data_IF_382170518331
#
_entry.id   IF_382170518331
#
_cell.length_a   1.000
_cell.length_b   1.000
_cell.length_c   1.000
_cell.angle_alpha   90.00
_cell.angle_beta   90.00
_cell.angle_gamma   90.00
#
_symmetry.space_group_name_H-M   'P 1'
#
loop_
_entity.id
_entity.type
_entity.pdbx_description
1 polymer ?
#
# COMPACT_ATOMS: atom_id res chain seq x y z
N UNK A 1 -4.65 48.49 -54.68
CA UNK A 1 -5.03 47.31 -53.68
C UNK A 1 -4.47 46.37 -53.57
N UNK A 2 -3.76 46.28 -52.28
CA UNK A 2 -2.85 44.92 -52.30
C UNK A 2 -1.67 44.85 -52.92
N UNK A 3 -0.18 44.71 -52.55
CA UNK A 3 0.42 44.67 -51.21
C UNK A 3 0.40 43.36 -50.78
N UNK A 4 1.25 42.61 -51.01
CA UNK A 4 1.96 41.73 -49.79
C UNK A 4 3.13 40.96 -50.90
N UNK A 5 4.54 41.31 -50.37
CA UNK A 5 5.41 40.12 -50.28
C UNK A 5 5.89 39.34 -49.25
N UNK A 6 5.44 38.09 -49.68
CA UNK A 6 5.62 37.06 -48.54
C UNK A 6 7.55 36.73 -48.28
N UNK A 7 7.63 37.81 -47.17
CA UNK A 7 8.58 37.03 -46.50
C UNK A 7 8.94 36.02 -45.37
N UNK A 8 8.51 35.17 -45.93
CA UNK A 8 8.88 34.40 -44.53
C UNK A 8 10.51 34.35 -44.21
N UNK A 9 11.07 34.61 -43.24
CA UNK A 9 12.79 34.53 -42.38
C UNK A 9 13.02 32.89 -42.92
N UNK A 10 14.07 32.45 -43.31
CA UNK A 10 14.40 30.95 -43.01
C UNK A 10 14.24 30.78 -41.47
N UNK A 11 13.83 29.60 -41.49
CA UNK A 11 14.13 28.91 -39.88
C UNK A 11 15.50 28.57 -39.91
N UNK A 12 16.48 29.43 -39.34
CA UNK A 12 17.77 28.93 -38.73
C UNK A 12 17.25 28.16 -37.74
N UNK A 13 17.09 26.89 -37.93
CA UNK A 13 17.57 25.78 -37.03
C UNK A 13 18.63 25.22 -37.58
N UNK A 14 19.60 25.79 -36.45
CA UNK A 14 21.00 25.54 -36.42
C UNK A 14 21.15 23.55 -35.29
N UNK A 15 20.39 22.68 -36.27
CA UNK A 15 20.53 21.43 -36.46
C UNK A 15 22.37 21.51 -37.15
N UNK A 16 23.14 22.10 -36.05
CA UNK A 16 24.69 21.16 -35.92
C UNK A 16 25.06 20.31 -35.70
N UNK A 17 24.91 19.13 -36.47
CA UNK A 17 25.88 17.98 -36.35
C UNK A 17 26.51 18.13 -35.52
N UNK A 18 26.74 17.22 -34.54
CA UNK A 18 27.96 16.94 -33.97
C UNK A 18 29.12 16.97 -34.32
N UNK A 19 29.98 17.66 -35.49
CA UNK A 19 31.50 17.15 -36.06
C UNK A 19 32.42 16.40 -35.24
N UNK A 20 32.15 15.84 -34.09
CA UNK A 20 33.01 14.45 -33.68
C UNK A 20 31.92 13.61 -32.68
N UNK A 21 32.79 12.12 -33.61
CA UNK A 21 32.15 11.57 -32.94
C UNK A 21 32.22 11.09 -31.64
N UNK A 22 33.34 11.41 -30.94
CA UNK A 22 33.61 11.33 -29.46
C UNK A 22 32.83 12.21 -29.03
N UNK A 23 32.13 13.45 -29.15
CA UNK A 23 31.25 14.16 -28.99
C UNK A 23 29.94 13.50 -28.10
N UNK A 24 29.59 13.08 -29.74
CA UNK A 24 28.42 12.28 -29.72
C UNK A 24 28.62 10.91 -29.00
N UNK A 25 29.37 10.37 -28.56
CA UNK A 25 29.80 9.07 -27.60
C UNK A 25 29.98 9.72 -26.35
N UNK A 26 29.96 10.77 -25.89
CA UNK A 26 30.36 11.28 -24.44
C UNK A 26 28.73 12.08 -24.42
N UNK A 27 27.75 12.52 -24.94
CA UNK A 27 26.03 12.45 -24.95
C UNK A 27 25.62 11.21 -24.36
N UNK A 28 25.60 10.17 -25.58
CA UNK A 28 25.24 8.98 -25.53
C UNK A 28 25.64 8.12 -23.55
N UNK A 29 26.77 8.40 -23.63
CA UNK A 29 26.99 7.75 -22.05
C UNK A 29 26.76 8.82 -21.39
N UNK A 30 26.56 10.01 -20.96
CA UNK A 30 25.66 10.83 -20.18
C UNK A 30 24.57 10.39 -19.98
N UNK A 31 23.70 10.21 -21.32
CA UNK A 31 22.32 9.89 -21.12
C UNK A 31 22.05 8.58 -20.46
N UNK A 32 23.09 7.66 -20.95
CA UNK A 32 22.67 5.98 -20.63
C UNK A 32 23.02 6.50 -19.14
N UNK A 33 23.76 7.44 -18.16
CA UNK A 33 24.36 7.13 -16.48
C UNK A 33 23.11 8.06 -16.32
N UNK A 34 22.55 8.77 -17.01
CA UNK A 34 21.21 9.73 -16.32
C UNK A 34 19.93 8.93 -16.38
N UNK A 35 19.76 8.21 -17.63
CA UNK A 35 18.72 6.83 -17.79
C UNK A 35 19.11 5.63 -16.66
N UNK A 36 19.82 5.39 -16.18
CA UNK A 36 20.48 4.51 -15.45
C UNK A 36 20.07 4.98 -13.74
N UNK A 37 20.68 6.44 -13.36
CA UNK A 37 20.79 7.03 -12.68
C UNK A 37 18.70 7.26 -11.94
N UNK A 38 18.14 7.54 -12.94
CA UNK A 38 16.85 7.68 -13.12
C UNK A 38 16.31 6.24 -13.10
N UNK A 39 16.44 5.51 -13.40
CA UNK A 39 16.15 4.08 -13.04
C UNK A 39 16.23 3.22 -11.43
N UNK A 40 18.13 3.40 -11.24
CA UNK A 40 18.79 2.58 -9.97
C UNK A 40 18.27 3.44 -8.90
N UNK A 41 18.26 4.99 -8.95
CA UNK A 41 18.20 6.29 -7.73
C UNK A 41 16.66 5.61 -7.02
N UNK A 42 15.41 5.61 -7.62
CA UNK A 42 14.48 5.44 -6.87
C UNK A 42 14.43 3.87 -6.39
N UNK A 43 14.56 2.66 -7.04
CA UNK A 43 14.86 1.25 -6.70
C UNK A 43 15.77 1.62 -5.04
N UNK A 44 16.87 2.34 -5.27
CA UNK A 44 17.67 2.60 -4.22
C UNK A 44 17.17 3.27 -3.17
N UNK A 45 16.61 4.74 -3.09
CA UNK A 45 15.17 4.98 -2.05
C UNK A 45 15.02 3.94 -1.49
N UNK A 46 14.14 2.96 -2.53
CA UNK A 46 12.67 1.86 -1.79
C UNK A 46 13.39 1.21 -1.16
N UNK A 47 14.58 0.71 -1.31
CA UNK A 47 15.57 -0.43 -0.65
C UNK A 47 16.09 0.22 0.76
N UNK A 48 16.64 1.65 0.84
CA UNK A 48 16.85 2.64 2.44
C UNK A 48 15.42 2.68 2.97
N UNK A 49 14.49 3.11 2.42
CA UNK A 49 12.77 2.85 3.38
C UNK A 49 12.58 1.78 3.71
N UNK A 50 12.87 0.79 3.12
CA UNK A 50 12.04 -0.48 3.75
C UNK A 50 13.20 -1.13 4.51
N UNK A 51 14.78 -0.80 4.21
CA UNK A 51 15.28 -1.15 5.31
C UNK A 51 15.24 -0.09 6.84
N UNK A 52 15.03 1.35 6.60
CA UNK A 52 14.91 2.40 7.53
C UNK A 52 13.36 1.50 8.21
N UNK A 53 12.28 1.41 8.20
CA UNK A 53 11.05 0.30 8.61
C UNK A 53 11.57 -0.82 9.33
N UNK A 54 12.27 -1.94 8.42
CA UNK A 54 12.72 -3.01 9.10
C UNK A 54 13.35 -2.67 10.68
N UNK A 55 14.41 -1.22 10.57
CA UNK A 55 14.94 -1.26 11.51
C UNK A 55 14.26 -0.73 12.46
N UNK A 56 12.86 0.10 12.03
CA UNK A 56 11.72 0.70 13.11
C UNK A 56 10.98 -0.18 14.00
N UNK A 57 10.77 -1.32 13.10
CA UNK A 57 9.68 -2.48 13.71
C UNK A 57 10.66 -3.04 14.35
N UNK A 58 12.21 -3.45 14.76
CA UNK A 58 13.05 -4.46 15.18
C UNK A 58 13.29 -3.40 16.38
N UNK A 59 13.24 -2.17 16.23
CA UNK A 59 13.28 -1.22 17.69
C UNK A 59 12.26 -0.93 18.22
N UNK A 60 11.05 -1.17 17.65
CA UNK A 60 9.55 -1.24 18.45
C UNK A 60 9.24 -2.66 18.86
N UNK A 61 10.07 -4.05 18.48
CA UNK A 61 9.88 -4.92 19.12
C UNK A 61 11.05 -5.27 20.19
N UNK A 62 12.28 -5.03 19.99
CA UNK A 62 13.19 -5.09 20.86
C UNK A 62 13.94 -4.01 21.85
N UNK A 63 12.89 -2.78 22.04
CA UNK A 63 13.01 -1.95 22.80
C UNK A 63 14.13 -1.15 22.55
N UNK A 64 15.41 -1.42 22.02
CA UNK A 64 16.60 -1.39 22.04
C UNK A 64 17.57 -1.89 20.64
N UNK A 65 17.92 -0.68 20.31
CA UNK A 65 18.75 -1.21 19.19
C UNK A 65 20.45 -0.46 19.29
N UNK A 66 21.24 -1.28 19.36
CA UNK A 66 22.81 -0.91 19.99
C UNK A 66 23.32 0.14 19.41
N UNK A 67 23.11 -0.06 18.23
CA UNK A 67 24.21 0.19 17.17
C UNK A 67 23.59 1.98 16.39
N UNK A 68 22.24 2.07 16.48
CA UNK A 68 21.94 3.11 16.28
C UNK A 68 20.95 4.26 17.62
N UNK A 69 21.10 5.32 17.68
CA UNK A 69 20.74 6.29 19.01
C UNK A 69 19.24 6.70 19.01
N UNK A 70 18.30 5.81 18.90
CA UNK A 70 16.72 6.02 18.69
C UNK A 70 16.80 4.79 20.21
N UNK A 71 16.72 6.42 21.35
CA UNK A 71 16.11 5.97 22.72
C UNK A 71 15.06 5.56 22.79
N UNK A 72 14.50 4.37 22.74
CA UNK A 72 13.56 4.19 23.45
C UNK A 72 12.11 3.60 22.21
N UNK A 73 11.33 2.69 23.22
CA UNK A 73 10.08 2.95 21.66
C UNK A 73 9.21 3.71 21.07
N UNK A 74 9.12 5.10 21.91
CA UNK A 74 8.22 5.61 21.27
C UNK A 74 9.07 6.67 19.86
N UNK A 75 10.45 6.58 20.41
CA UNK A 75 11.19 7.46 19.52
C UNK A 75 11.34 6.78 18.15
N UNK A 76 11.21 4.68 18.23
CA UNK A 76 11.15 4.29 17.18
C UNK A 76 9.69 4.25 15.89
N UNK A 77 8.50 4.56 16.94
CA UNK A 77 7.50 5.03 16.10
C UNK A 77 7.67 6.08 15.47
N UNK A 78 8.11 7.30 15.85
CA UNK A 78 8.16 8.79 15.67
C UNK A 78 8.78 8.43 14.04
N UNK A 79 10.11 7.57 14.37
CA UNK A 79 10.92 7.66 13.26
C UNK A 79 10.64 6.56 12.29
N UNK A 80 9.34 5.55 12.59
CA UNK A 80 8.95 4.82 11.54
C UNK A 80 7.34 5.63 10.64
N UNK A 81 7.03 6.17 11.53
CA UNK A 81 6.16 7.43 10.84
C UNK A 81 6.83 8.60 9.49
N UNK A 82 7.74 8.70 10.00
CA UNK A 82 8.88 9.72 9.13
C UNK A 82 8.94 9.02 7.46
N UNK A 83 9.54 7.66 8.13
CA UNK A 83 9.73 6.55 6.70
C UNK A 83 8.79 6.40 6.17
N UNK A 84 7.33 6.14 6.79
CA UNK A 84 5.90 6.06 5.83
C UNK A 84 6.12 7.27 4.93
N UNK A 85 5.60 8.53 5.81
CA UNK A 85 5.15 9.82 5.02
C UNK A 85 6.52 10.42 4.00
N UNK A 86 7.42 9.69 3.46
CA UNK A 86 8.48 10.15 2.79
C UNK A 86 8.19 8.69 1.72
N UNK A 87 7.85 7.94 1.62
CA UNK A 87 7.43 6.65 0.71
C UNK A 87 6.17 7.34 -0.08
N UNK A 88 4.87 8.01 0.68
CA UNK A 88 3.79 8.38 0.12
C UNK A 88 4.08 9.52 -0.41
N UNK A 89 4.92 10.78 -0.33
CA UNK A 89 5.20 11.81 -0.53
C UNK A 89 6.10 11.28 -2.33
N UNK A 90 6.30 10.34 -1.99
CA UNK A 90 7.65 9.88 -3.17
C UNK A 90 6.43 9.08 -4.64
N UNK A 91 5.66 8.73 -3.59
CA UNK A 91 4.62 8.36 -4.74
C UNK A 91 3.91 8.96 -5.59
N UNK A 92 3.67 10.32 -5.12
CA UNK A 92 2.25 11.28 -5.83
C UNK A 92 3.26 11.59 -6.93
N UNK A 93 4.66 11.94 -7.03
CA UNK A 93 5.36 12.40 -8.23
C UNK A 93 5.02 11.71 -9.56
N UNK A 94 4.48 10.33 -9.48
CA UNK A 94 4.24 9.52 -10.93
C UNK A 94 2.44 9.21 -10.48
N UNK A 95 1.89 10.19 -11.31
CA UNK A 95 0.63 10.53 -11.24
C UNK A 95 0.02 8.96 -12.75
N UNK A 96 -1.38 8.88 -12.35
CA UNK A 96 -1.73 7.68 -13.44
C UNK A 96 -1.81 8.36 -14.59
N UNK A 97 -0.90 7.16 -15.19
CA UNK A 97 -1.02 6.87 -16.88
C UNK A 97 -2.64 6.98 -17.02
N UNK A 98 -4.00 7.53 -17.56
CA UNK A 98 -5.41 7.55 -18.05
C UNK A 98 -4.87 7.00 -19.71
N UNK A 99 -5.01 5.89 -19.91
CA UNK A 99 -5.07 5.37 -21.68
C UNK A 99 -6.23 5.70 -22.00
N UNK A 100 -6.28 6.56 -22.89
CA UNK A 100 -7.35 6.80 -23.98
C UNK A 100 -7.46 5.67 -25.30
N UNK A 101 -8.01 5.32 -25.06
CA UNK A 101 -9.12 4.10 -26.09
C UNK A 101 -9.51 4.94 -26.86
N UNK A 102 -9.54 5.45 -27.94
CA UNK A 102 -10.25 5.72 -29.10
C UNK A 102 -10.87 4.65 -29.79
N UNK A 103 -12.32 5.13 -29.85
CA UNK A 103 -13.30 4.23 -30.30
C UNK A 103 -13.63 4.54 -31.64
N UNK A 104 -13.31 4.34 -33.20
CA UNK A 104 -13.79 4.64 -34.41
C UNK A 104 -14.61 3.55 -34.47
N UNK A 105 -15.72 3.40 -34.81
CA UNK A 105 -16.16 2.53 -35.70
C UNK A 105 -16.72 3.00 -36.72
N UNK A 106 -15.99 1.81 -38.06
CA UNK A 106 -16.49 2.50 -39.25
C UNK A 106 -17.76 1.52 -39.93
N UNK A 107 -18.33 2.51 -40.85
CA UNK A 107 -19.51 1.79 -41.24
C UNK A 107 -19.97 1.87 -42.92
N UNK A 108 -19.86 0.89 -43.16
CA UNK A 108 -19.50 0.21 -44.46
C UNK A 108 -20.56 0.28 -45.53
N UNK A 109 -20.78 -0.38 -46.82
CA UNK A 109 -21.24 0.06 -47.72
C UNK A 109 -21.70 0.91 -49.10
N UNK A 110 -21.58 0.80 -50.17
CA UNK A 110 -21.43 -0.30 -51.01
C UNK A 110 -20.83 -0.34 -52.48
N UNK A 111 -20.54 -0.71 -53.65
CA UNK A 111 -20.95 -0.50 -55.27
C UNK A 111 -22.10 -1.60 -55.34
N UNK A 112 -22.75 -1.14 -56.68
CA UNK A 112 -24.13 -1.35 -57.11
C UNK A 112 -23.10 -2.36 -58.55
N UNK A 113 -23.79 -2.97 -58.72
CA UNK A 113 -23.81 -3.98 -60.02
C UNK A 113 -24.61 -3.09 -61.32
N UNK A 114 -23.58 -3.33 -62.41
CA UNK A 114 -25.00 -3.16 -63.91
C UNK A 114 -23.81 -4.38 -65.03
N UNK A 115 -24.49 -5.17 -66.01
CA UNK A 115 -23.48 -6.44 -66.60
C UNK A 115 -24.39 -6.26 -68.36
N UNK A 116 -23.39 -6.26 -69.13
CA UNK A 116 -23.78 -7.46 -70.38
C UNK A 116 -23.85 -6.82 -71.86
N UNK A 117 -23.56 -7.42 -72.22
CA UNK A 117 -23.35 -6.98 -74.18
C UNK A 117 -22.80 -7.81 -74.86
N UNK A 118 -22.21 -9.24 -75.25
CA UNK A 118 -22.58 -10.48 -75.90
C UNK A 118 -21.94 -9.24 -77.33
N UNK A 119 -21.35 -10.76 -77.93
CA UNK A 119 -21.78 -11.35 -79.58
C UNK A 119 -20.68 -12.51 -79.86
N UNK A 120 -21.22 -13.72 -79.73
CA UNK A 120 -20.61 -14.89 -80.58
C UNK A 120 -20.49 -14.95 -81.83
N UNK A 121 -19.38 -15.27 -82.81
CA UNK A 121 -19.40 -16.96 -82.91
C UNK A 121 -18.03 -17.81 -83.03
N UNK A 122 -17.86 -19.45 -82.91
CA UNK A 122 -16.79 -20.11 -83.27
C UNK A 122 -16.91 -20.72 -84.60
N UNK A 123 -15.18 -21.43 -84.67
CA UNK A 123 -14.72 -22.34 -84.26
C UNK A 123 -13.70 -23.06 -83.98
N UNK A 124 -13.30 -23.96 -83.37
CA UNK A 124 -12.50 -24.85 -83.36
C UNK A 124 -11.44 -25.16 -83.84
N UNK A 125 -10.15 -25.27 -83.30
CA UNK A 125 -8.83 -26.41 -83.53
C UNK A 125 -8.32 -26.34 -82.35
N UNK A 126 -7.68 -27.30 -81.86
CA UNK A 126 -6.29 -27.56 -81.69
C UNK A 126 -6.10 -26.56 -79.75
N UNK A 127 -4.94 -27.52 -79.55
CA UNK A 127 -4.56 -27.15 -78.26
C UNK A 127 -3.46 -26.26 -77.89
N UNK A 128 -3.53 -25.17 -76.86
CA UNK A 128 -2.71 -24.08 -76.18
C UNK A 128 -2.51 -24.29 -74.87
N UNK A 129 -1.41 -24.19 -74.58
CA UNK A 129 -1.59 -24.11 -72.85
C UNK A 129 -2.53 -23.65 -72.44
N UNK A 130 -3.74 -23.57 -71.56
CA UNK A 130 -4.23 -23.04 -71.08
C UNK A 130 -3.37 -21.96 -69.86
N UNK A 131 -3.31 -21.05 -69.89
CA UNK A 131 -2.51 -19.78 -69.24
C UNK A 131 -2.75 -20.37 -67.50
N UNK A 132 -1.63 -20.20 -67.07
CA UNK A 132 -1.72 -20.41 -65.49
C UNK A 132 -2.55 -19.31 -64.58
N UNK A 133 -2.76 -18.02 -65.33
CA UNK A 133 -2.99 -17.11 -65.26
C UNK A 133 -4.67 -16.97 -65.29
N UNK A 134 -5.30 -17.63 -66.04
CA UNK A 134 -6.75 -17.70 -66.16
C UNK A 134 -7.46 -18.46 -65.02
N UNK A 135 -6.35 -19.39 -64.28
CA UNK A 135 -6.76 -19.50 -63.25
C UNK A 135 -7.23 -19.34 -61.90
N UNK A 136 -6.03 -18.09 -61.57
CA UNK A 136 -5.74 -17.54 -59.86
C UNK A 136 -6.83 -16.88 -60.25
N UNK A 137 -7.52 -16.74 -59.37
CA UNK A 137 -8.74 -15.98 -58.98
C UNK A 137 -10.28 -16.89 -58.94
N UNK A 138 -10.23 -17.96 -59.56
CA UNK A 138 -11.32 -18.46 -59.73
C UNK A 138 -11.44 -19.15 -58.17
N UNK A 139 -12.66 -19.58 -58.24
CA UNK A 139 -13.37 -20.02 -56.83
C UNK A 139 -12.94 -21.76 -56.86
N UNK A 140 -12.50 -22.48 -55.79
CA UNK A 140 -12.70 -23.71 -55.76
C UNK A 140 -13.51 -24.79 -55.18
N UNK A 141 -13.46 -26.32 -55.76
CA UNK A 141 -14.82 -26.72 -55.59
C UNK A 141 -14.45 -27.87 -54.06
N UNK A 142 -12.97 -27.26 -53.58
CA UNK A 142 -13.06 -27.64 -51.86
C UNK A 142 -11.89 -27.16 -51.13
N UNK A 143 -11.66 -27.71 -49.81
CA UNK A 143 -11.17 -27.35 -49.18
C UNK A 143 -9.33 -27.24 -48.68
N UNK A 144 -9.29 -28.60 -49.66
CA UNK A 144 -7.84 -29.17 -49.79
C UNK A 144 -7.59 -29.65 -51.20
N UNK A 145 -7.54 -28.91 -51.97
CA UNK A 145 -7.59 -29.59 -53.26
C UNK A 145 -6.19 -28.81 -54.05
N UNK A 146 -4.99 -29.45 -54.24
CA UNK A 146 -4.00 -28.71 -54.58
C UNK A 146 -3.79 -29.02 -56.41
N UNK A 147 -4.23 -28.61 -57.46
CA UNK A 147 -4.01 -28.27 -58.84
C UNK A 147 -2.57 -28.33 -59.14
N UNK A 148 -1.99 -29.04 -59.95
CA UNK A 148 -0.31 -29.39 -60.75
C UNK A 148 -0.91 -28.76 -62.44
N UNK A 149 0.04 -27.75 -62.67
CA UNK A 149 -0.83 -27.32 -63.98
C UNK A 149 0.61 -26.86 -64.82
N UNK A 150 1.40 -27.83 -65.50
CA UNK A 150 3.01 -28.19 -66.14
C UNK A 150 3.43 -28.05 -64.75
N UNK A 151 4.98 -27.40 -64.81
CA UNK A 151 5.35 -27.36 -63.64
C UNK A 151 5.18 -26.34 -62.37
N UNK A 152 3.91 -25.74 -62.40
CA UNK A 152 3.60 -24.96 -61.15
C UNK A 152 2.46 -25.64 -60.40
N UNK A 153 1.89 -25.80 -58.98
CA UNK A 153 1.55 -26.15 -57.94
C UNK A 153 0.26 -24.91 -57.45
N UNK A 154 -0.87 -25.03 -57.91
CA UNK A 154 -1.67 -23.97 -57.12
C UNK A 154 -2.36 -24.71 -55.62
N UNK A 155 -2.38 -23.81 -54.72
CA UNK A 155 -3.20 -24.08 -53.41
C UNK A 155 -4.41 -23.35 -53.48
N UNK A 156 -5.27 -24.00 -53.07
CA UNK A 156 -6.25 -23.19 -52.51
C UNK A 156 -6.27 -23.00 -51.13
N UNK A 157 -6.89 -21.76 -51.07
CA UNK A 157 -6.43 -20.72 -50.03
C UNK A 157 -7.91 -19.99 -49.27
N UNK A 158 -8.32 -19.72 -48.37
CA UNK A 158 -9.51 -18.91 -47.87
C UNK A 158 -9.01 -17.33 -48.05
N UNK A 159 -9.82 -16.85 -48.63
CA UNK A 159 -9.53 -15.11 -48.99
C UNK A 159 -10.38 -14.76 -47.70
N UNK A 160 -9.98 -13.04 -47.30
CA UNK A 160 -10.12 -12.40 -46.53
C UNK A 160 -12.36 -12.08 -46.37
N UNK A 161 -12.70 -12.27 -47.53
CA UNK A 161 -13.94 -12.62 -47.29
C UNK A 161 -14.55 -14.12 -47.17
N UNK A 162 -13.80 -14.85 -47.14
CA UNK A 162 -14.28 -16.27 -46.65
C UNK A 162 -14.61 -17.01 -47.57
N UNK A 163 -14.04 -16.44 -49.12
CA UNK A 163 -14.30 -17.32 -50.26
C UNK A 163 -12.86 -18.19 -50.82
N UNK A 164 -12.65 -19.34 -51.29
CA UNK A 164 -11.67 -20.32 -51.27
C UNK A 164 -11.51 -20.01 -52.98
N UNK A 165 -9.78 -19.26 -53.18
CA UNK A 165 -9.57 -19.02 -54.50
C UNK A 165 -7.90 -19.57 -54.58
N UNK A 166 -8.00 -19.79 -55.90
CA UNK A 166 -6.66 -20.43 -56.20
C UNK A 166 -5.55 -19.37 -56.52
N UNK A 167 -4.48 -19.76 -55.53
CA UNK A 167 -3.24 -19.09 -54.85
C UNK A 167 -1.96 -19.41 -55.11
N UNK A 168 -0.85 -19.17 -55.71
CA UNK A 168 0.41 -19.19 -55.87
C UNK A 168 1.31 -19.78 -54.32
N UNK A 169 2.28 -20.65 -54.63
CA UNK A 169 2.54 -21.04 -53.60
C UNK A 169 3.10 -20.19 -52.83
N UNK A 170 3.75 -19.15 -53.25
CA UNK A 170 3.99 -17.77 -52.44
C UNK A 170 3.27 -17.30 -51.78
N UNK A 171 1.97 -17.12 -52.46
CA UNK A 171 0.69 -16.65 -51.67
C UNK A 171 0.47 -17.16 -50.56
N UNK A 172 0.24 -18.69 -50.77
CA UNK A 172 -0.51 -20.03 -49.81
C UNK A 172 0.63 -19.77 -48.39
N UNK A 173 1.77 -19.93 -48.63
CA UNK A 173 2.84 -19.53 -47.46
C UNK A 173 2.43 -18.41 -46.74
N UNK A 174 2.26 -17.76 -47.77
CA UNK A 174 1.89 -16.21 -46.82
C UNK A 174 0.76 -16.16 -46.22
N UNK A 175 -0.49 -16.37 -46.72
CA UNK A 175 -1.63 -16.55 -46.12
C UNK A 175 -1.53 -17.67 -44.64
N UNK A 176 -0.53 -18.71 -44.68
CA UNK A 176 -0.37 -19.71 -43.89
C UNK A 176 0.22 -19.16 -42.28
N UNK A 177 1.39 -18.50 -43.06
CA UNK A 177 2.07 -17.47 -41.67
C UNK A 177 0.72 -16.26 -41.46
N UNK A 178 0.15 -15.51 -42.01
CA UNK A 178 -0.79 -14.38 -41.88
C UNK A 178 -1.66 -15.29 -40.57
N UNK A 179 -1.96 -16.67 -40.54
CA UNK A 179 -3.30 -17.32 -39.74
C UNK A 179 -2.50 -17.78 -38.87
N UNK A 180 -1.07 -18.10 -38.87
CA UNK A 180 -0.37 -18.48 -37.77
C UNK A 180 -0.21 -17.30 -36.67
N UNK A 181 0.25 -16.19 -37.23
CA UNK A 181 0.96 -14.79 -36.49
C UNK A 181 -1.12 -14.79 -36.02
N UNK A 182 -2.20 -14.89 -36.72
CA UNK A 182 -3.33 -13.89 -36.25
C UNK A 182 -3.73 -15.31 -34.78
N UNK A 183 -3.66 -16.30 -35.28
CA UNK A 183 -3.43 -17.35 -34.00
C UNK A 183 -2.78 -16.66 -32.90
N UNK A 184 -1.69 -16.59 -33.53
CA UNK A 184 -0.52 -16.68 -31.75
C UNK A 184 -0.84 -14.80 -31.30
N UNK A 185 -1.68 -14.34 -32.16
CA UNK A 185 -2.04 -12.97 -31.40
C UNK A 185 -3.41 -12.95 -30.31
N UNK A 186 -4.42 -13.60 -31.14
CA UNK A 186 -5.69 -14.49 -30.40
C UNK A 186 -5.15 -14.95 -29.34
N UNK A 187 -4.01 -15.75 -28.97
CA UNK A 187 -3.71 -16.94 -27.86
C UNK A 187 -2.86 -15.52 -27.28
N UNK A 188 -2.47 -14.73 -27.60
CA UNK A 188 -2.00 -13.76 -26.49
C UNK A 188 -2.91 -12.46 -26.21
N UNK A 189 -3.94 -12.39 -27.13
CA UNK A 189 -4.52 -11.71 -26.23
C UNK A 189 -5.93 -12.37 -25.21
N UNK A 190 -6.18 -13.72 -25.77
CA UNK A 190 -7.01 -14.51 -24.57
C UNK A 190 -6.47 -14.67 -22.81
N UNK A 191 -4.45 -14.92 -23.31
CA UNK A 191 -4.15 -14.83 -22.41
C UNK A 191 -3.94 -13.27 -21.21
N UNK A 192 -3.56 -12.69 -21.92
CA UNK A 192 -3.75 -10.68 -21.55
C UNK A 192 -4.95 -10.80 -20.91
N UNK A 193 -6.32 -10.99 -21.48
CA UNK A 193 -7.65 -11.41 -20.72
C UNK A 193 -7.52 -12.33 -19.98
N UNK A 194 -6.87 -13.07 -19.48
CA UNK A 194 -7.55 -13.92 -18.48
C UNK A 194 -6.20 -13.87 -17.23
N UNK A 195 -5.53 -13.00 -17.45
CA UNK A 195 -4.18 -12.53 -16.50
C UNK A 195 -4.70 -11.54 -15.91
N UNK A 196 -5.36 -10.74 -16.48
CA UNK A 196 -6.33 -9.13 -16.05
C UNK A 196 -7.31 -9.86 -15.30
N UNK A 197 -8.22 -10.49 -15.82
CA UNK A 197 -9.25 -11.11 -14.97
C UNK A 197 -8.75 -12.25 -13.20
N UNK A 198 -7.66 -12.54 -13.77
CA UNK A 198 -7.08 -13.03 -12.39
C UNK A 198 -6.48 -12.07 -11.53
N UNK A 199 -5.95 -11.11 -11.91
CA UNK A 199 -5.57 -9.50 -11.06
C UNK A 199 -6.23 -8.99 -10.55
N UNK A 200 -7.90 -8.83 -11.29
CA UNK A 200 -8.94 -8.00 -10.99
C UNK A 200 -9.51 -8.84 -9.43
N UNK A 201 -9.30 -10.46 -9.91
CA UNK A 201 -10.25 -11.02 -8.90
C UNK A 201 -8.71 -10.99 -7.90
N UNK A 202 -8.05 -10.95 -7.67
CA UNK A 202 -6.95 -10.59 -6.88
C UNK A 202 -7.31 -9.62 -6.07
N UNK A 203 -7.55 -8.78 -6.68
CA UNK A 203 -7.38 -6.99 -6.05
C UNK A 203 -8.64 -7.16 -5.48
N UNK A 204 -10.47 -7.69 -6.08
CA UNK A 204 -11.12 -7.61 -5.24
C UNK A 204 -11.18 -8.74 -3.98
N UNK A 205 -10.10 -10.31 -4.08
CA UNK A 205 -10.44 -10.35 -2.66
C UNK A 205 -9.78 -9.72 -1.82
N UNK A 206 -8.53 -8.60 -1.78
CA UNK A 206 -7.41 -8.24 -0.90
C UNK A 206 -8.35 -6.91 -0.46
N UNK A 207 -9.30 -6.51 -1.37
CA UNK A 207 -9.97 -5.20 -0.94
C UNK A 207 -10.84 -5.31 0.25
N UNK A 208 -11.87 -6.76 -0.01
CA UNK A 208 -12.74 -7.59 0.46
C UNK A 208 -11.84 -7.76 1.93
N UNK A 209 -10.92 -8.35 1.91
CA UNK A 209 -9.84 -8.81 3.32
C UNK A 209 -9.76 -7.79 4.15
N UNK A 210 -9.29 -6.31 3.28
CA UNK A 210 -8.87 -5.37 3.93
C UNK A 210 -9.81 -4.43 4.65
N UNK A 211 -11.18 -4.61 4.33
CA UNK A 211 -12.79 -4.20 4.39
C UNK A 211 -12.98 -5.14 5.38
N UNK A 212 -13.09 -6.13 5.55
CA UNK A 212 -14.05 -6.88 6.96
C UNK A 212 -12.64 -6.57 8.23
N UNK A 213 -10.98 -6.59 8.05
CA UNK A 213 -10.09 -6.14 8.93
C UNK A 213 -10.52 -5.28 9.49
N UNK A 214 -10.88 -3.90 8.83
CA UNK A 214 -10.98 -2.60 9.04
C UNK A 214 -12.44 -2.78 10.28
N UNK A 215 -13.07 -3.68 9.27
CA UNK A 215 -14.42 -3.42 10.38
C UNK A 215 -14.63 -3.96 11.72
N UNK A 216 -13.57 -5.28 11.88
CA UNK A 216 -13.21 -6.17 13.17
C UNK A 216 -12.51 -4.85 13.71
N UNK A 217 -11.52 -4.02 13.38
CA UNK A 217 -10.70 -3.27 14.63
C UNK A 217 -11.74 -2.32 14.75
N UNK A 218 -12.57 -1.96 13.89
CA UNK A 218 -13.32 -0.71 14.49
C UNK A 218 -14.66 -1.14 15.53
N UNK A 219 -15.17 -2.63 15.74
CA UNK A 219 -15.81 -3.68 16.32
C UNK A 219 -14.67 -3.64 17.90
N UNK A 220 -13.57 -3.42 17.94
CA UNK A 220 -12.89 -4.10 18.69
C UNK A 220 -12.58 -2.59 19.66
N UNK A 221 -12.46 -1.62 19.25
CA UNK A 221 -11.99 -0.34 19.33
C UNK A 221 -13.45 0.57 19.95
N UNK A 222 -14.36 -0.30 19.56
CA UNK A 222 -15.86 0.43 20.72
C UNK A 222 -16.48 -0.84 21.57
N UNK A 223 -16.22 -1.63 21.20
CA UNK A 223 -16.26 -2.69 22.33
C UNK A 223 -15.32 -1.95 23.79
N UNK A 224 -13.86 -2.06 23.41
CA UNK A 224 -12.44 -1.16 24.17
C UNK A 224 -13.06 -0.08 24.82
N UNK A 225 -13.87 0.95 23.99
CA UNK A 225 -14.53 2.19 24.46
C UNK A 225 -15.51 2.07 25.72
N UNK A 226 -16.75 1.32 25.14
CA UNK A 226 -17.36 0.97 26.18
C UNK A 226 -17.63 0.60 27.42
N UNK A 227 -16.04 -0.78 27.22
CA UNK A 227 -15.45 -1.07 28.97
C UNK A 227 -14.75 -0.29 29.40
N UNK A 228 -14.49 0.65 28.98
CA UNK A 228 -13.85 2.33 29.40
C UNK A 228 -14.87 2.63 30.30
N UNK A 229 -15.91 3.54 29.54
CA UNK A 229 -16.80 3.77 30.08
C UNK A 229 -17.54 3.34 31.15
N UNK A 230 -17.99 1.72 31.28
CA UNK A 230 -18.32 1.32 32.28
C UNK A 230 -17.39 0.99 33.47
N UNK A 231 -15.92 0.97 33.54
CA UNK A 231 -15.27 1.02 34.19
C UNK A 231 -14.89 2.50 34.87
N UNK A 232 -15.42 3.78 34.23
CA UNK A 232 -14.95 4.92 34.73
C UNK A 232 -16.05 5.55 35.72
N UNK A 233 -17.39 4.76 35.17
CA UNK A 233 -18.77 4.99 36.10
C UNK A 233 -18.27 4.13 37.34
N UNK A 234 -18.27 2.93 37.05
CA UNK A 234 -18.24 2.32 38.67
C UNK A 234 -16.75 2.96 39.53
N UNK A 235 -16.35 3.63 38.80
CA UNK A 235 -14.64 4.30 39.62
C UNK A 235 -15.51 5.48 40.17
N UNK A 236 -16.42 6.17 39.57
CA UNK A 236 -17.24 7.15 39.99
C UNK A 236 -18.05 7.01 41.00
N UNK A 237 -18.80 5.95 40.51
CA UNK A 237 -19.76 4.91 42.11
C UNK A 237 -18.66 5.05 43.10
N UNK A 238 -17.38 4.29 43.07
CA UNK A 238 -17.06 3.44 44.12
C UNK A 238 -16.50 5.21 44.73
N UNK A 239 -16.01 6.11 44.71
CA UNK A 239 -15.40 7.26 44.83
C UNK A 239 -16.82 8.41 45.76
N UNK A 240 -17.76 8.48 45.19
CA UNK A 240 -18.75 8.03 45.98
C UNK A 240 -19.32 7.80 46.88
N UNK A 241 -19.34 6.51 47.25
CA UNK A 241 -19.81 5.94 48.49
C UNK A 241 -18.77 6.10 48.98
N UNK A 242 -17.25 6.21 48.92
CA UNK A 242 -16.44 6.27 50.18
C UNK A 242 -16.44 7.63 50.24
N UNK A 243 -16.88 8.72 50.00
CA UNK A 243 -16.84 10.40 50.13
C UNK A 243 -18.56 10.03 51.28
N UNK A 244 -19.47 9.46 51.25
CA UNK A 244 -20.59 9.17 52.24
C UNK A 244 -20.15 8.78 53.26
N UNK A 245 -19.28 7.46 53.28
CA UNK A 245 -18.28 6.74 54.43
C UNK A 245 -17.50 7.77 55.13
N UNK A 246 -16.87 8.50 54.61
CA UNK A 246 -16.02 9.25 55.05
C UNK A 246 -16.98 10.86 56.27
N UNK A 247 -18.18 11.10 55.19
CA UNK A 247 -18.66 11.83 56.20
C UNK A 247 -19.69 11.40 57.29
N UNK A 248 -19.98 10.02 56.91
CA UNK A 248 -21.08 9.32 58.12
C UNK A 248 -19.59 9.02 59.33
N UNK A 249 -19.03 8.98 59.32
CA UNK A 249 -17.59 8.71 60.24
C UNK A 249 -17.06 9.78 60.86
N UNK A 250 -17.64 11.20 60.35
CA UNK A 250 -17.09 12.65 60.99
C UNK A 250 -18.19 12.88 61.72
N UNK A 251 -19.11 12.75 61.75
CA UNK A 251 -20.81 12.61 62.62
C UNK A 251 -20.75 11.50 64.04
N UNK A 252 -19.72 10.54 63.69
CA UNK A 252 -20.02 9.87 65.04
C UNK A 252 -18.92 9.90 65.98
N UNK A 253 -18.19 11.33 65.97
CA UNK A 253 -16.85 11.82 66.91
C UNK A 253 -17.60 12.67 67.97
N UNK A 254 -18.37 11.48 69.01
CA UNK A 254 -18.99 12.09 70.13
C UNK A 254 -17.47 12.48 71.16
N UNK A 255 -17.41 14.02 71.46
CA UNK A 255 -15.73 14.46 72.00
C UNK A 255 -15.31 13.79 73.31
N UNK A 256 -14.14 13.42 73.16
CA UNK A 256 -13.62 12.57 74.63
C UNK A 256 -13.68 14.07 75.51
N UNK A 257 -14.39 13.55 76.72
CA UNK A 257 -14.26 14.64 78.03
C UNK A 257 -13.22 14.78 77.99
N UNK A 258 -12.39 16.35 77.73
CA UNK A 258 -11.20 17.07 78.58
C UNK A 258 -10.48 16.54 79.60
N UNK A 259 -9.48 15.90 79.84
CA UNK A 259 -8.52 15.50 81.09
C UNK A 259 -7.85 16.53 81.10
N UNK A 260 -8.26 16.87 82.59
CA UNK A 260 -7.30 17.95 82.67
C UNK A 260 -5.71 17.69 82.98
N UNK A 261 -4.61 18.47 81.85
CA UNK A 261 -3.55 17.62 81.98
C UNK A 261 -2.75 18.24 83.05
N UNK A 262 -1.70 17.01 83.60
CA UNK A 262 -0.84 16.65 84.72
C UNK A 262 -0.33 17.90 84.71
N UNK A 263 -0.41 18.95 86.04
CA UNK A 263 0.27 20.10 86.46
C UNK A 263 1.82 19.20 86.56
N UNK A 264 2.98 19.48 85.93
CA UNK A 264 4.62 19.06 86.55
C UNK A 264 5.28 19.13 87.89
N UNK A 265 3.99 18.67 88.77
CA UNK A 265 4.87 18.18 90.38
C UNK A 265 6.26 17.32 90.00
N UNK A 266 7.45 17.69 90.58
CA UNK A 266 8.55 16.99 90.50
C UNK A 266 9.87 16.80 91.83
N UNK A 267 9.34 15.97 92.37
CA UNK A 267 9.98 15.37 93.60
C UNK A 267 11.75 15.08 93.21
N UNK A 268 12.21 15.42 94.13
CA UNK A 268 14.03 14.94 94.23
C UNK A 268 14.31 13.91 94.72
N UNK A 269 13.78 12.91 95.41
CA UNK A 269 13.99 11.69 96.33
C UNK A 269 12.60 11.01 96.78
N UNK A 270 12.77 10.46 97.47
CA UNK A 270 11.29 9.63 97.85
C UNK A 270 10.97 10.00 99.10
N UNK A 271 12.35 10.47 100.06
CA UNK A 271 11.88 11.48 100.93
C UNK A 271 11.25 13.03 101.24
N UNK A 272 11.42 13.15 99.96
CA UNK A 272 10.43 14.65 99.56
C UNK A 272 8.79 13.97 99.05
N UNK A 273 8.97 12.45 98.60
CA UNK A 273 7.18 12.21 98.32
C UNK A 273 6.85 11.77 99.40
N UNK A 274 7.73 11.01 100.56
CA UNK A 274 6.77 10.91 101.99
C UNK A 274 6.73 12.13 102.38
N UNK A 275 7.53 12.91 102.81
CA UNK A 275 6.98 14.46 103.13
C UNK A 275 5.75 15.19 102.85
N UNK A 276 5.89 14.80 101.61
CA UNK A 276 4.20 15.16 101.30
C UNK A 276 3.15 14.23 101.31
N UNK A 277 3.37 13.74 101.68
CA UNK A 277 2.14 12.03 101.82
C UNK A 277 2.07 11.20 100.17
N UNK A 278 2.51 11.36 99.63
CA UNK A 278 2.55 10.86 97.91
C UNK A 278 2.83 10.00 97.93
N UNK A 279 3.45 8.86 98.89
CA UNK A 279 3.77 7.46 98.71
C UNK A 279 2.67 6.43 98.69
N UNK A 280 2.27 5.46 98.19
CA UNK A 280 3.49 5.34 96.88
C UNK A 280 2.87 5.95 95.50
N UNK A 281 3.78 6.23 94.66
CA UNK A 281 3.58 7.28 93.55
C UNK A 281 3.87 6.12 92.38
N UNK A 282 2.71 6.51 91.44
CA UNK A 282 2.12 5.52 90.63
C UNK A 282 2.81 6.24 88.70
N UNK A 283 2.98 4.89 87.87
CA UNK A 283 3.13 5.18 87.04
C UNK A 283 2.05 6.41 86.11
N UNK A 284 2.03 7.37 85.92
CA UNK A 284 0.81 8.28 85.64
C UNK A 284 0.74 9.66 86.07
N UNK A 285 1.19 9.27 87.29
CA UNK A 285 0.60 10.64 88.90
C UNK A 285 1.46 11.66 88.84
N UNK A 286 1.28 12.57 89.00
CA UNK A 286 1.92 13.88 88.78
C UNK A 286 3.21 13.72 89.99
N UNK A 287 4.51 13.93 89.63
CA UNK A 287 5.71 13.36 90.45
C UNK A 287 6.01 12.19 90.14
N UNK A 288 5.70 11.64 89.49
CA UNK A 288 5.53 10.06 89.06
C UNK A 288 7.65 10.45 88.32
N UNK A 289 8.61 9.45 88.61
CA UNK A 289 9.98 9.56 87.69
C UNK A 289 10.39 8.23 87.43
N UNK A 290 11.04 7.98 86.50
CA UNK A 290 11.48 6.45 86.64
C UNK A 290 12.86 6.51 87.49
N UNK A 291 13.30 7.52 88.23
CA UNK A 291 14.29 7.59 89.28
C UNK A 291 14.48 7.75 89.96
N UNK A 292 13.21 7.53 90.77
CA UNK A 292 12.16 7.20 92.03
C UNK A 292 11.22 5.92 92.09
N UNK A 293 11.44 5.25 91.03
CA UNK A 293 11.12 3.62 90.72
C UNK A 293 12.71 3.38 90.41
N UNK A 294 12.90 2.50 91.75
CA UNK A 294 14.17 1.56 91.73
C UNK A 294 14.25 0.25 90.58
N UNK A 295 13.49 -0.49 90.81
CA UNK A 295 13.23 -1.38 90.07
C UNK A 295 12.25 -1.51 88.62
N UNK A 296 11.53 -0.49 88.60
CA UNK A 296 10.82 -0.26 87.54
C UNK A 296 9.65 -0.88 87.18
N UNK A 297 8.96 -1.17 88.51
CA UNK A 297 7.71 -2.26 88.15
C UNK A 297 6.42 -1.04 88.37
N UNK A 298 6.85 0.24 88.05
CA UNK A 298 5.59 1.19 87.98
C UNK A 298 4.87 2.01 89.67
N UNK A 299 5.62 1.91 90.71
CA UNK A 299 5.59 1.93 91.83
C UNK A 299 6.78 2.66 92.25
N UNK A 300 6.91 3.57 92.48
CA UNK A 300 8.11 4.39 93.21
C UNK A 300 7.89 4.69 94.73
N UNK A 301 8.87 4.30 95.18
CA UNK A 301 9.07 4.81 96.85
C UNK A 301 8.45 3.55 97.48
N UNK A 302 8.20 2.44 97.66
CA UNK A 302 7.55 1.66 98.66
C UNK A 302 9.07 1.48 99.44
#
# INVERSE_FOLDING_TARGET
MSNFPNSMPPDSSHNQAPKNRKTLWILVATAVVFILLLFLLPELLILVTLLGLLVAVIGMIRGKVPWLPVRGRKNSGLFGLGMVVLMFVSGAIMGPAESEANIAASEASEPIVTSSGSATPTPTESASPTAIADFVGQTCEGDELVMEQGDEKLYCDEDTKAGLIWATQDEHDKSVLAAKEAAEQKAAEEKAEAEKKEAEAKAAAEKKEAEAKAVAEKEAAEKKAAEVKVAEEKAAKEKAARLVEVETTKEAYVAPKKQKAPTSTYYANCSAVRAAGADPIYRGDPGYSSKLDRDGDGVACE
#
